data_IF_295804641090
#
_entry.id   IF_295804641090
#
_cell.length_a   1.000
_cell.length_b   1.000
_cell.length_c   1.000
_cell.angle_alpha   90.00
_cell.angle_beta   90.00
_cell.angle_gamma   90.00
#
_symmetry.space_group_name_H-M   'P 1'
#
loop_
_entity.id
_entity.type
_entity.pdbx_description
1 polymer ?
#
# COMPACT_ATOMS: atom_id res chain seq x y z
N UNK A 1 4.12 -10.14 -2.22
CA UNK A 1 5.00 -10.53 -3.14
C UNK A 1 4.43 -11.55 -4.12
N UNK A 2 3.44 -11.80 -4.11
CA UNK A 2 3.00 -11.38 -5.38
C UNK A 2 3.02 -10.63 -6.90
N UNK A 3 3.11 -10.94 -7.95
CA UNK A 3 3.80 -10.35 -9.04
C UNK A 3 3.09 -9.47 -9.93
N UNK A 4 2.97 -8.16 -10.49
CA UNK A 4 2.68 -7.67 -11.32
C UNK A 4 4.05 -7.42 -12.24
N UNK A 5 3.72 -7.63 -13.66
CA UNK A 5 4.83 -7.51 -14.15
C UNK A 5 6.18 -7.62 -14.07
N UNK A 6 6.43 -9.02 -13.55
CA UNK A 6 7.36 -9.45 -12.61
C UNK A 6 7.75 -8.90 -11.96
N UNK A 7 7.56 -8.19 -11.12
CA UNK A 7 7.62 -6.96 -9.86
C UNK A 7 6.86 -7.61 -8.82
N UNK A 8 7.01 -7.92 -7.48
CA UNK A 8 5.95 -7.94 -6.45
C UNK A 8 5.17 -6.70 -6.44
N UNK A 9 3.67 -6.93 -5.70
CA UNK A 9 3.34 -5.79 -5.26
C UNK A 9 3.64 -4.98 -4.86
N UNK A 10 4.18 -5.24 -4.01
CA UNK A 10 5.05 -4.99 -3.02
C UNK A 10 6.05 -3.20 -3.13
N UNK A 11 7.16 -3.50 -4.40
CA UNK A 11 8.21 -2.67 -4.82
C UNK A 11 6.85 -1.68 -5.63
N UNK A 12 6.00 -1.68 -6.56
CA UNK A 12 4.57 -1.61 -6.81
C UNK A 12 4.59 -0.12 -5.92
N UNK A 13 4.28 -0.58 -4.74
CA UNK A 13 3.58 0.47 -3.34
C UNK A 13 4.81 1.44 -3.62
N UNK A 14 6.01 0.54 -3.16
CA UNK A 14 7.06 1.32 -2.80
C UNK A 14 7.57 2.08 -3.93
N UNK A 15 7.49 2.26 -5.32
CA UNK A 15 7.60 3.04 -6.23
C UNK A 15 6.46 4.39 -5.95
N UNK A 16 5.49 3.88 -5.85
CA UNK A 16 4.41 5.47 -5.71
C UNK A 16 4.70 6.09 -4.37
N UNK A 17 5.04 5.61 -3.71
CA UNK A 17 5.86 6.45 -2.19
C UNK A 17 7.05 7.29 -2.87
N UNK A 18 7.99 6.48 -3.36
CA UNK A 18 9.12 7.27 -3.71
C UNK A 18 9.64 8.00 -4.88
N UNK A 19 8.08 8.20 -5.61
CA UNK A 19 7.74 9.22 -6.61
C UNK A 19 7.37 10.24 -5.54
N UNK A 20 6.41 10.15 -5.08
CA UNK A 20 6.06 11.22 -4.00
C UNK A 20 7.00 11.86 -2.67
N UNK A 21 8.53 11.18 -2.98
CA UNK A 21 9.45 11.87 -2.15
C UNK A 21 10.06 10.63 -0.54
N UNK A 22 8.97 9.73 -0.42
CA UNK A 22 9.27 8.73 0.58
C UNK A 22 10.10 7.68 0.09
N UNK A 23 11.43 7.58 0.80
CA UNK A 23 12.49 6.80 0.60
C UNK A 23 12.66 5.62 1.58
N UNK A 24 12.20 5.84 2.47
CA UNK A 24 12.47 5.24 4.24
C UNK A 24 10.99 4.25 4.00
N UNK A 25 11.54 2.78 4.33
CA UNK A 25 10.61 1.84 4.24
C UNK A 25 10.52 0.83 5.80
N UNK A 26 9.73 0.95 6.56
CA UNK A 26 9.56 0.15 7.37
C UNK A 26 8.53 -1.65 6.83
N UNK A 27 9.13 -2.63 6.45
CA UNK A 27 8.21 -3.40 6.17
C UNK A 27 7.81 -4.43 7.23
N UNK A 28 6.40 -4.38 7.56
CA UNK A 28 5.93 -5.38 8.67
C UNK A 28 5.97 -6.49 8.10
N UNK A 29 6.99 -7.37 8.53
CA UNK A 29 7.11 -8.96 8.16
C UNK A 29 6.35 -9.80 9.03
N UNK A 30 5.66 -11.23 8.34
CA UNK A 30 5.19 -12.13 9.75
C UNK A 30 5.61 -13.55 9.22
N UNK A 31 4.28 -14.28 8.82
CA UNK A 31 4.64 -15.40 8.48
C UNK A 31 5.15 -15.08 6.78
N UNK A 32 6.23 -16.59 6.15
CA UNK A 32 6.98 -16.74 5.18
C UNK A 32 7.78 -14.93 5.23
N UNK A 33 8.19 -14.00 5.97
CA UNK A 33 8.62 -13.15 5.87
C UNK A 33 10.43 -13.15 5.33
N UNK A 34 11.15 -14.09 5.07
CA UNK A 34 11.95 -14.36 4.23
C UNK A 34 11.88 -14.55 3.35
N UNK A 35 11.18 -14.67 2.41
CA UNK A 35 10.40 -14.03 1.45
C UNK A 35 10.98 -12.91 1.08
N UNK A 36 10.72 -12.03 1.66
CA UNK A 36 11.14 -10.69 1.94
C UNK A 36 12.28 -10.22 2.09
N UNK A 37 12.72 -11.04 2.71
CA UNK A 37 14.25 -10.64 3.37
C UNK A 37 14.79 -10.86 1.78
N UNK A 38 15.16 -12.72 1.66
CA UNK A 38 15.45 -12.71 0.49
C UNK A 38 15.38 -11.96 -0.99
N UNK A 39 14.26 -11.52 -1.23
CA UNK A 39 14.58 -10.58 -2.16
C UNK A 39 14.79 -9.24 -2.38
N UNK A 40 15.04 -8.83 -0.98
CA UNK A 40 15.60 -7.45 -0.80
C UNK A 40 17.55 -7.89 -0.93
N UNK A 41 17.78 -8.75 -0.33
CA UNK A 41 19.01 -8.99 -0.12
C UNK A 41 19.90 -9.41 -1.78
N UNK A 42 19.05 -10.04 -2.35
CA UNK A 42 18.93 -10.15 -3.86
C UNK A 42 18.19 -9.12 -4.87
N UNK A 43 18.10 -7.97 -4.14
CA UNK A 43 17.16 -6.88 -5.40
C UNK A 43 17.83 -6.30 -7.14
N UNK A 44 19.25 -6.55 -7.07
CA UNK A 44 20.23 -6.56 -8.08
C UNK A 44 20.20 -7.52 -8.82
N UNK A 45 20.04 -8.77 -8.18
CA UNK A 45 19.66 -9.81 -9.01
C UNK A 45 18.24 -10.07 -9.27
N UNK A 46 17.27 -9.44 -8.71
CA UNK A 46 16.22 -10.00 -9.38
C UNK A 46 15.62 -8.95 -10.41
N UNK A 47 16.76 -7.27 -10.50
CA UNK A 47 16.23 -6.02 -11.31
C UNK A 47 17.48 -6.07 -12.20
N UNK A 48 18.39 -6.59 -12.19
CA UNK A 48 19.55 -6.25 -13.39
C UNK A 48 20.04 -7.29 -13.88
N UNK A 49 20.71 -7.16 -14.83
CA UNK A 49 21.68 -8.06 -15.68
C UNK A 49 22.81 -7.99 -15.11
N UNK A 50 23.31 -9.70 -14.93
CA UNK A 50 24.57 -9.72 -13.82
C UNK A 50 25.72 -10.56 -14.66
N UNK A 51 26.61 -10.91 -14.78
CA UNK A 51 28.00 -11.96 -15.38
C UNK A 51 28.41 -12.31 -13.87
N UNK A 52 28.64 -13.55 -14.05
CA UNK A 52 29.06 -14.25 -12.87
C UNK A 52 30.59 -14.65 -13.74
N UNK A 53 31.93 -14.39 -13.33
CA UNK A 53 32.93 -14.57 -13.53
C UNK A 53 33.25 -15.78 -12.56
N UNK A 54 32.95 -16.93 -12.99
CA UNK A 54 33.46 -18.36 -12.21
C UNK A 54 34.58 -18.99 -12.06
N UNK A 55 35.50 -17.92 -13.06
CA UNK A 55 37.04 -18.19 -12.46
C UNK A 55 37.88 -17.39 -11.37
N UNK A 56 37.41 -16.10 -11.43
CA UNK A 56 37.45 -15.17 -9.94
C UNK A 56 36.72 -15.20 -9.37
N UNK A 57 35.58 -15.80 -8.98
CA UNK A 57 34.13 -16.18 -8.40
C UNK A 57 33.37 -14.58 -7.84
N UNK A 58 33.69 -13.64 -9.15
CA UNK A 58 33.13 -12.74 -9.12
C UNK A 58 31.71 -12.31 -9.94
N UNK A 59 30.88 -11.68 -9.06
CA UNK A 59 29.66 -11.27 -9.83
C UNK A 59 29.67 -9.60 -10.22
N UNK A 60 29.24 -9.31 -11.77
CA UNK A 60 29.43 -7.66 -11.83
C UNK A 60 27.72 -7.55 -12.27
N UNK A 61 27.45 -6.84 -12.10
CA UNK A 61 25.52 -6.27 -12.12
C UNK A 61 25.94 -5.08 -13.19
N UNK A 62 25.60 -4.97 -14.32
CA UNK A 62 25.60 -4.01 -15.76
C UNK A 62 25.09 -2.93 -15.45
N UNK A 63 23.72 -2.98 -14.86
CA UNK A 63 22.98 -1.51 -14.83
C UNK A 63 22.65 -1.39 -13.29
N UNK A 64 23.27 -0.27 -12.68
CA UNK A 64 22.74 0.14 -11.60
C UNK A 64 21.41 0.67 -11.85
N UNK A 65 20.26 -0.02 -11.81
CA UNK A 65 18.70 0.92 -11.45
C UNK A 65 18.60 0.34 -10.10
N UNK A 66 19.55 1.22 -8.99
CA UNK A 66 19.39 1.48 -7.95
C UNK A 66 18.35 2.40 -7.06
N UNK A 67 17.43 1.90 -6.90
CA UNK A 67 16.04 2.61 -6.74
C UNK A 67 17.11 3.20 -5.34
N UNK A 68 17.02 4.74 -5.06
CA UNK A 68 17.30 5.12 -3.58
C UNK A 68 16.61 4.85 -2.62
N UNK A 69 16.64 3.64 -1.60
CA UNK A 69 15.56 3.01 -0.73
C UNK A 69 16.26 2.89 0.21
N UNK A 70 15.90 3.15 2.01
CA UNK A 70 16.13 2.81 2.84
C UNK A 70 15.30 1.70 2.83
N UNK A 71 15.33 0.65 3.11
CA UNK A 71 14.34 -0.30 3.34
C UNK A 71 14.86 -1.60 4.89
N UNK A 72 13.80 -1.64 5.81
CA UNK A 72 13.66 -2.15 7.18
C UNK A 72 12.93 -3.32 7.01
N UNK A 73 13.25 -4.40 7.43
CA UNK A 73 12.66 -5.49 7.32
C UNK A 73 12.33 -6.06 8.53
N UNK A 74 11.30 -5.74 9.72
CA UNK A 74 10.82 -6.38 10.90
C UNK A 74 10.50 -7.38 10.80
N UNK A 75 10.60 -8.48 11.51
CA UNK A 75 9.74 -9.35 12.12
C UNK A 75 8.68 -9.09 13.19
N UNK A 76 7.52 -8.98 12.62
CA UNK A 76 6.28 -8.40 13.53
C UNK A 76 5.52 -9.34 13.66
N UNK A 77 6.15 -10.51 14.20
CA UNK A 77 5.29 -12.05 14.42
C UNK A 77 4.14 -12.60 13.52
N UNK A 78 4.12 -13.90 13.50
CA UNK A 78 2.91 -14.64 12.47
C UNK A 78 1.41 -14.47 12.81
N UNK A 79 1.53 -14.12 14.20
CA UNK A 79 0.28 -14.03 14.61
C UNK A 79 -0.47 -12.79 15.22
N UNK A 80 0.19 -12.23 14.81
CA UNK A 80 0.35 -10.45 15.30
C UNK A 80 -1.05 -10.01 13.68
N UNK A 81 -1.79 -9.05 14.65
CA UNK A 81 -2.60 -8.40 13.53
C UNK A 81 -2.45 -6.69 13.67
N UNK A 82 -3.11 -6.58 12.21
CA UNK A 82 -2.80 -4.77 11.76
C UNK A 82 -1.93 -3.81 12.77
N UNK A 83 -3.00 -3.77 13.45
CA UNK A 83 -2.73 -2.60 14.98
C UNK A 83 -1.69 -3.40 15.52
N UNK A 84 -0.90 -4.11 16.20
CA UNK A 84 0.35 -4.87 16.86
C UNK A 84 1.33 -4.89 15.94
N UNK A 85 0.87 -4.92 15.04
CA UNK A 85 2.13 -5.05 13.67
C UNK A 85 2.96 -3.45 13.83
N UNK A 86 2.07 -2.85 13.64
CA UNK A 86 2.69 -1.10 13.66
C UNK A 86 2.65 -0.90 15.30
N UNK A 87 2.43 -1.50 16.03
CA UNK A 87 3.03 -0.89 17.70
C UNK A 87 4.80 -1.67 17.48
N UNK A 88 4.70 -2.65 16.90
CA UNK A 88 6.38 -3.77 16.44
C UNK A 88 7.11 -2.63 16.23
N UNK A 89 7.05 -1.80 15.27
CA UNK A 89 7.65 -0.97 14.84
C UNK A 89 7.58 0.35 15.21
N UNK A 90 7.04 0.50 16.50
CA UNK A 90 7.25 1.87 17.34
C UNK A 90 8.59 2.51 16.98
N UNK A 91 9.88 1.78 17.52
CA UNK A 91 11.20 2.60 17.60
C UNK A 91 11.55 3.16 16.11
N UNK A 92 10.91 2.71 15.16
CA UNK A 92 11.42 3.52 13.87
C UNK A 92 10.58 4.64 13.45
N UNK A 93 9.50 4.94 14.25
CA UNK A 93 8.54 5.72 13.60
C UNK A 93 7.86 6.93 14.60
N UNK A 94 8.69 6.41 16.31
CA UNK A 94 8.38 7.33 16.70
C UNK A 94 8.54 8.74 17.04
N UNK A 95 9.76 9.24 16.10
CA UNK A 95 10.22 10.24 16.72
C UNK A 95 10.01 11.22 15.52
N UNK A 96 9.08 10.69 15.03
CA UNK A 96 8.79 11.39 13.12
C UNK A 96 7.83 12.97 13.56
N UNK A 97 7.47 13.37 12.92
CA UNK A 97 5.94 14.32 13.10
C UNK A 97 5.12 13.78 12.54
N UNK A 98 4.96 12.57 11.64
CA UNK A 98 4.15 12.13 10.78
C UNK A 98 4.64 11.02 10.04
N UNK A 99 4.18 9.87 9.96
CA UNK A 99 4.34 8.60 9.05
C UNK A 99 3.53 8.39 8.07
N UNK A 100 4.02 7.98 6.95
CA UNK A 100 3.02 6.78 6.07
C UNK A 100 2.64 5.24 6.90
N UNK A 101 1.63 5.12 6.51
CA UNK A 101 0.78 3.79 6.66
C UNK A 101 -0.11 2.97 5.82
N UNK A 102 0.10 2.11 5.38
CA UNK A 102 -0.79 1.71 4.28
C UNK A 102 -0.72 -0.16 4.16
N UNK A 103 -1.53 -0.97 3.29
CA UNK A 103 -1.70 -1.85 3.34
C UNK A 103 -0.74 -2.68 2.02
N UNK A 104 -0.34 -3.64 2.42
CA UNK A 104 0.90 -4.24 1.04
C UNK A 104 0.21 -4.74 -0.30
N UNK A 105 -1.19 -4.64 -0.64
CA UNK A 105 -2.02 -5.78 -1.65
C UNK A 105 -3.21 -4.69 -2.39
N UNK A 106 -2.66 -3.03 -1.95
CA UNK A 106 -3.54 -2.09 -2.38
C UNK A 106 -2.32 -1.14 -3.63
N UNK A 107 -3.24 -0.99 -4.47
CA UNK A 107 -2.06 0.20 -5.67
C UNK A 107 -3.45 1.53 -6.43
N UNK A 108 -2.64 2.34 -6.69
CA UNK A 108 -3.53 4.02 -6.65
C UNK A 108 -2.78 4.59 -7.48
N UNK A 109 -3.62 5.26 -7.75
CA UNK A 109 -2.69 7.11 -8.19
C UNK A 109 -3.14 8.07 -7.05
N UNK A 110 -3.49 7.68 -6.10
CA UNK A 110 -3.61 8.35 -4.93
C UNK A 110 -2.31 9.87 -4.92
N UNK A 111 -2.61 10.76 -5.03
CA UNK A 111 -1.25 11.76 -4.66
C UNK A 111 -0.70 11.61 -3.22
N UNK A 112 0.02 11.12 -2.97
CA UNK A 112 0.50 11.09 -1.08
C UNK A 112 1.45 11.93 -0.65
N UNK A 113 1.83 13.02 -1.95
CA UNK A 113 2.66 14.41 -1.34
C UNK A 113 1.40 15.20 -0.47
N UNK A 114 -0.10 14.95 -1.81
CA UNK A 114 -0.88 16.26 -1.16
C UNK A 114 -1.61 15.53 0.15
N UNK A 115 -1.54 14.06 0.13
CA UNK A 115 -2.50 13.28 1.54
C UNK A 115 -1.63 13.89 2.79
N UNK A 116 0.00 14.02 2.69
CA UNK A 116 0.93 14.36 4.28
C UNK A 116 0.60 15.78 3.71
N UNK A 117 0.32 16.71 3.15
CA UNK A 117 0.19 18.27 3.55
C UNK A 117 -1.13 18.31 4.01
N UNK A 118 -2.09 17.68 3.38
CA UNK A 118 -3.62 17.68 3.61
C UNK A 118 -3.25 17.21 5.70
N UNK A 119 -2.60 16.43 5.73
CA UNK A 119 -2.45 15.79 7.40
C UNK A 119 -1.73 16.80 8.49
N UNK A 120 -1.08 17.37 7.73
CA UNK A 120 0.21 18.54 8.35
C UNK A 120 -0.99 20.03 8.54
N UNK A 121 -1.89 20.03 7.26
CA UNK A 121 -2.80 21.21 7.36
C UNK A 121 -4.19 21.23 8.45
N UNK A 122 -4.13 19.59 8.96
CA UNK A 122 -5.68 19.75 9.90
C UNK A 122 -4.94 19.39 11.65
N UNK A 123 -3.62 18.96 11.65
CA UNK A 123 -3.02 18.58 12.69
C UNK A 123 -3.89 17.77 13.71
N UNK A 124 -4.27 16.59 12.99
CA UNK A 124 -5.27 15.27 14.05
C UNK A 124 -3.99 14.28 13.55
N UNK A 125 -4.23 13.76 14.40
CA UNK A 125 -3.61 11.98 14.71
C UNK A 125 -3.52 11.08 13.41
N UNK A 126 -4.39 11.10 12.51
CA UNK A 126 -4.80 10.12 11.37
C UNK A 126 -5.19 11.25 9.86
N UNK A 127 -5.12 10.85 8.88
CA UNK A 127 -5.66 10.98 8.04
C UNK A 127 -5.78 9.08 7.25
N UNK A 128 -7.17 9.19 6.58
CA UNK A 128 -7.38 8.10 5.60
C UNK A 128 -7.56 8.58 4.52
N UNK A 129 -7.20 7.84 3.55
CA UNK A 129 -7.12 7.44 1.84
C UNK A 129 -8.82 7.33 1.89
N UNK A 130 -9.61 8.28 1.48
CA UNK A 130 -11.10 7.29 1.16
C UNK A 130 -11.75 7.33 -0.43
N UNK A 131 -11.62 6.45 -0.62
CA UNK A 131 -11.88 5.79 -2.48
C UNK A 131 -13.48 5.41 -2.08
N UNK A 132 -13.55 5.50 -3.66
CA UNK A 132 -14.67 4.56 -4.16
C UNK A 132 -14.22 2.89 -4.30
N UNK A 133 -15.71 2.10 -4.04
CA UNK A 133 -15.07 0.84 -3.85
C UNK A 133 -15.73 0.18 -4.91
N UNK A 134 -14.79 -0.57 -6.11
CA UNK A 134 -14.91 -0.99 -7.09
C UNK A 134 -16.29 -2.25 -7.41
N UNK A 135 -17.08 -1.82 -8.20
CA UNK A 135 -18.52 -2.31 -8.28
C UNK A 135 -18.26 -3.96 -7.76
N UNK A 136 -19.16 -4.43 -6.95
CA UNK A 136 -19.00 -6.00 -6.75
C UNK A 136 -19.68 -6.75 -7.27
N UNK A 137 -20.80 -6.07 -7.85
CA UNK A 137 -22.40 -6.73 -8.68
C UNK A 137 -22.40 -5.68 -9.67
N UNK A 138 -23.48 -6.30 -11.01
CA UNK A 138 -23.95 -6.00 -11.98
C UNK A 138 -24.69 -5.00 -11.49
N UNK A 139 -24.85 -3.48 -11.39
CA UNK A 139 -25.64 -2.33 -11.11
C UNK A 139 -27.00 -2.72 -12.57
N UNK A 140 -28.11 -2.41 -12.27
CA UNK A 140 -29.16 -2.29 -13.30
C UNK A 140 -29.77 -1.19 -12.90
N UNK A 141 -30.49 -0.53 -14.20
CA UNK A 141 -30.95 0.80 -14.00
C UNK A 141 -32.45 0.48 -14.64
N UNK A 142 -33.24 0.83 -13.71
CA UNK A 142 -34.45 0.65 -14.20
C UNK A 142 -35.63 1.64 -13.92
N UNK A 143 -36.27 1.97 -15.28
CA UNK A 143 -37.96 2.48 -15.42
C UNK A 143 -38.71 1.76 -14.86
N UNK A 144 -39.29 1.95 -14.13
CA UNK A 144 -40.63 0.49 -13.25
C UNK A 144 -39.60 -0.76 -13.31
N UNK A 145 -40.62 -1.74 -14.15
CA UNK A 145 -40.16 -3.16 -14.12
C UNK A 145 -39.35 -3.36 -15.36
N UNK A 146 -38.91 -2.25 -16.40
CA UNK A 146 -37.69 -2.46 -17.82
C UNK A 146 -36.24 -2.20 -17.27
N UNK A 147 -35.56 -3.22 -16.90
CA UNK A 147 -34.24 -2.69 -17.06
C UNK A 147 -33.48 -1.67 -18.81
N UNK A 148 -33.41 -0.58 -18.18
CA UNK A 148 -32.85 0.49 -19.00
C UNK A 148 -31.46 0.44 -19.57
N UNK A 149 -30.62 0.05 -18.33
CA UNK A 149 -28.94 -0.16 -18.32
C UNK A 149 -28.56 -1.49 -17.42
N UNK A 150 -27.39 -1.79 -17.78
CA UNK A 150 -26.72 -2.81 -17.52
C UNK A 150 -25.17 -2.72 -17.38
N UNK A 151 -25.14 -2.12 -15.91
CA UNK A 151 -23.48 -1.80 -16.01
C UNK A 151 -22.84 -2.97 -15.17
N UNK A 152 -22.17 -3.88 -15.70
CA UNK A 152 -21.13 -5.25 -14.99
C UNK A 152 -20.30 -4.42 -13.75
N UNK A 153 -20.29 -3.78 -12.84
CA UNK A 153 -19.58 -3.56 -11.84
C UNK A 153 -19.05 -2.10 -11.76
N UNK A 154 -20.35 -1.35 -11.60
CA UNK A 154 -19.96 0.38 -11.79
C UNK A 154 -19.01 0.78 -10.84
N UNK A 155 -18.42 1.49 -10.58
CA UNK A 155 -17.61 2.11 -9.91
C UNK A 155 -18.17 3.04 -9.06
N UNK A 156 -18.37 3.11 -7.65
CA UNK A 156 -19.42 3.87 -6.76
C UNK A 156 -20.70 3.74 -6.36
N UNK A 157 -20.84 2.34 -6.37
CA UNK A 157 -22.12 1.55 -6.04
C UNK A 157 -22.70 1.65 -4.84
N UNK A 158 -21.92 2.77 -4.21
CA UNK A 158 -21.63 2.66 -2.50
C UNK A 158 -21.06 4.04 -1.68
N UNK A 159 -20.83 3.99 -0.54
CA UNK A 159 -20.17 4.89 0.34
C UNK A 159 -18.78 4.96 0.08
N UNK A 160 -17.86 6.01 0.35
CA UNK A 160 -16.57 5.99 0.72
C UNK A 160 -16.26 4.66 1.51
N UNK A 161 -14.55 4.26 1.08
CA UNK A 161 -14.53 3.42 2.02
C UNK A 161 -13.11 3.20 2.25
N UNK A 162 -12.28 2.88 3.13
CA UNK A 162 -11.06 2.89 3.57
C UNK A 162 -9.97 2.28 2.47
N UNK A 163 -9.24 3.06 1.62
CA UNK A 163 -8.32 2.84 0.71
C UNK A 163 -6.94 2.35 1.11
N UNK A 164 -6.60 2.71 2.82
CA UNK A 164 -5.63 2.83 2.84
C UNK A 164 -4.66 3.71 3.47
N UNK A 165 -2.97 4.15 2.71
CA UNK A 165 -2.78 4.72 1.95
C UNK A 165 -3.20 6.31 3.25
N UNK A 166 -2.68 5.61 4.66
CA UNK A 166 -2.73 6.68 5.76
C UNK A 166 -1.83 7.44 5.81
N UNK A 167 -1.81 8.75 6.50
CA UNK A 167 -0.35 9.41 7.10
C UNK A 167 -1.37 9.78 8.64
N UNK A 168 -0.26 9.36 9.47
CA UNK A 168 -0.34 9.13 10.90
C UNK A 168 0.62 10.05 11.98
N UNK A 169 0.26 10.50 12.67
CA UNK A 169 1.22 10.94 13.63
C UNK A 169 1.76 9.78 15.02
N UNK A 170 2.42 9.73 15.76
CA UNK A 170 2.95 8.96 16.00
C UNK A 170 1.99 8.45 17.19
N UNK A 171 0.99 9.42 17.97
CA UNK A 171 0.09 9.67 19.18
C UNK A 171 -0.56 8.17 18.78
N UNK A 172 -1.09 7.87 17.52
CA UNK A 172 -1.93 6.96 17.21
C UNK A 172 -1.07 5.68 17.69
N UNK A 173 -0.33 5.56 18.29
CA UNK A 173 0.23 4.25 18.56
C UNK A 173 -0.35 3.87 20.10
N UNK A 174 -0.46 5.13 20.73
CA UNK A 174 -1.20 5.37 22.40
C UNK A 174 -2.86 4.03 21.96
N UNK A 175 -3.53 4.35 21.04
CA UNK A 175 -4.83 4.00 20.76
C UNK A 175 -4.63 2.18 20.27
N UNK A 176 -3.49 1.78 20.31
CA UNK A 176 -3.03 0.16 20.28
C UNK A 176 -2.66 -0.52 21.60
N UNK A 177 -3.10 -1.28 22.10
CA UNK A 177 -3.34 -2.11 23.45
C UNK A 177 -2.24 -2.88 23.37
N UNK A 178 -2.13 -3.63 21.68
CA UNK A 178 -1.41 -4.65 22.27
C UNK A 178 -1.32 -5.75 20.68
N UNK A 179 -0.64 -7.03 20.71
CA UNK A 179 -0.19 -7.54 19.44
C UNK A 179 -1.43 -8.33 18.72
N UNK A 180 -3.12 -8.48 19.45
CA UNK A 180 -3.68 -8.80 19.19
C UNK A 180 -4.72 -7.97 18.17
N UNK A 181 -4.68 -6.65 18.50
CA UNK A 181 -5.32 -5.61 18.06
C UNK A 181 -5.23 -5.42 16.72
N UNK A 182 -6.43 -5.48 15.78
CA UNK A 182 -6.68 -5.39 14.92
C UNK A 182 -6.79 -3.57 14.70
N UNK A 183 -5.75 -3.03 13.60
CA UNK A 183 -5.72 -1.30 13.02
C UNK A 183 -7.41 -0.88 13.09
N UNK A 184 -8.21 -1.30 11.83
CA UNK A 184 -9.34 -1.53 11.44
C UNK A 184 -10.38 -1.56 12.65
N UNK A 185 -10.21 -2.05 13.70
CA UNK A 185 -11.38 -2.40 14.79
C UNK A 185 -11.16 -1.32 15.84
N UNK A 186 -10.64 -1.40 17.18
CA UNK A 186 -10.81 -0.47 18.13
C UNK A 186 -10.26 0.69 18.28
N UNK A 187 -9.06 1.08 17.18
CA UNK A 187 -8.08 2.40 16.95
C UNK A 187 -8.50 2.81 16.21
N UNK A 188 -9.16 2.44 15.01
CA UNK A 188 -9.59 3.57 13.98
C UNK A 188 -11.05 4.03 14.58
N UNK A 189 -11.89 2.98 15.08
CA UNK A 189 -13.10 3.68 16.21
C UNK A 189 -12.78 4.66 17.12
N UNK A 190 -11.64 4.02 17.73
CA UNK A 190 -11.83 5.38 18.98
C UNK A 190 -11.17 6.73 18.18
N UNK A 191 -10.12 7.24 17.32
CA UNK A 191 -9.60 8.16 16.73
C UNK A 191 -10.93 8.54 16.02
N UNK A 192 -11.71 8.04 15.46
CA UNK A 192 -13.09 8.85 14.82
C UNK A 192 -13.54 9.35 15.72
N UNK A 193 -14.24 8.65 16.79
CA UNK A 193 -14.82 9.13 18.03
C UNK A 193 -14.21 9.96 18.62
N UNK A 194 -13.25 10.12 18.84
CA UNK A 194 -12.07 11.10 19.62
C UNK A 194 -12.07 12.81 18.67
N UNK A 195 -12.63 12.63 17.24
CA UNK A 195 -12.73 13.84 16.21
C UNK A 195 -11.06 13.62 15.77
N UNK A 196 -10.31 12.72 16.09
CA UNK A 196 -8.57 12.80 15.18
C UNK A 196 -8.35 12.11 14.19
N UNK A 197 -9.51 11.76 13.65
CA UNK A 197 -9.29 11.19 11.91
C UNK A 197 -9.95 12.11 10.87
N UNK A 198 -9.29 12.50 9.73
CA UNK A 198 -9.43 12.95 8.55
C UNK A 198 -9.59 12.14 7.37
N UNK A 199 -10.36 12.09 6.76
CA UNK A 199 -10.40 11.66 5.20
C UNK A 199 -9.94 12.66 4.17
N UNK A 200 -8.90 12.16 3.46
CA UNK A 200 -8.18 12.49 2.11
C UNK A 200 -9.05 11.91 0.72
N UNK A 201 -10.31 12.59 0.12
CA UNK A 201 -10.96 11.62 -0.38
C UNK A 201 -10.01 11.71 -2.14
N UNK A 202 -10.32 10.26 -2.57
CA UNK A 202 -9.44 10.26 -3.55
C UNK A 202 -10.39 9.50 -4.78
N UNK A 203 -11.13 10.12 -5.55
CA UNK A 203 -11.62 9.44 -6.73
C UNK A 203 -11.46 9.31 -8.10
N UNK A 204 -9.71 9.13 -7.94
CA UNK A 204 -9.28 8.49 -9.06
C UNK A 204 -8.82 7.02 -8.76
N UNK A 205 -7.83 6.39 -10.02
CA UNK A 205 -7.98 5.25 -9.70
C UNK A 205 -7.36 4.26 -8.11
N UNK A 206 -7.99 3.53 -7.67
CA UNK A 206 -7.79 2.44 -6.91
C UNK A 206 -8.27 0.86 -6.69
N UNK A 207 -7.37 -0.10 -6.86
CA UNK A 207 -7.59 -1.14 -6.87
C UNK A 207 -6.59 -2.09 -6.11
N UNK A 208 -7.56 -2.92 -4.86
CA UNK A 208 -6.93 -4.01 -4.10
C UNK A 208 -7.07 -5.01 -5.07
N UNK A 209 -5.88 -6.32 -4.63
CA UNK A 209 -5.34 -7.04 -5.12
C UNK A 209 -5.41 -8.47 -4.09
N UNK A 210 -7.18 -8.82 -3.85
CA UNK A 210 -7.39 -9.82 -2.83
C UNK A 210 -7.58 -11.42 -3.69
N UNK A 211 -7.91 -11.41 -5.11
CA UNK A 211 -8.68 -12.16 -5.88
C UNK A 211 -7.41 -12.51 -6.99
N UNK A 212 -7.55 -13.80 -7.72
CA UNK A 212 -7.40 -13.88 -8.87
C UNK A 212 -7.71 -12.75 -10.04
N UNK A 213 -8.65 -12.68 -10.17
CA UNK A 213 -9.32 -11.59 -10.76
C UNK A 213 -8.73 -10.38 -10.73
N UNK A 214 -8.31 -9.74 -9.85
CA UNK A 214 -8.17 -8.34 -9.72
C UNK A 214 -6.68 -8.72 -9.57
N UNK A 215 -5.67 -9.72 -9.77
CA UNK A 215 -4.32 -10.10 -10.09
C UNK A 215 -4.01 -9.75 -11.62
N UNK A 216 -5.26 -10.32 -12.14
CA UNK A 216 -5.42 -10.66 -13.83
C UNK A 216 -5.85 -8.82 -14.44
N UNK A 217 -6.30 -8.24 -13.90
CA UNK A 217 -7.03 -6.95 -14.02
C UNK A 217 -5.68 -5.98 -14.10
N UNK A 218 -5.16 -6.55 -12.64
CA UNK A 218 -3.87 -5.19 -12.51
C UNK A 218 -2.16 -6.10 -13.90
N UNK A 219 -2.54 -7.06 -13.75
CA UNK A 219 -1.53 -7.89 -14.90
C UNK A 219 -1.51 -6.78 -16.55
N UNK A 220 -3.30 -7.16 -16.84
CA UNK A 220 -3.56 -6.36 -17.83
C UNK A 220 -3.10 -5.31 -18.35
N UNK A 221 -3.84 -4.06 -16.59
CA UNK A 221 -3.64 -3.35 -17.24
C UNK A 221 -1.63 -2.42 -17.00
N UNK A 222 -1.33 -3.40 -16.36
CA UNK A 222 0.52 -3.24 -16.49
C UNK A 222 0.57 -3.46 -18.09
N UNK A 223 0.52 -4.75 -18.57
CA UNK A 223 0.96 -5.29 -20.02
C UNK A 223 0.70 -4.47 -21.06
N UNK A 224 0.15 -3.64 -21.29
CA UNK A 224 -1.61 -2.94 -22.08
C UNK A 224 -0.54 -1.40 -22.10
N UNK A 225 0.44 -1.26 -20.91
CA UNK A 225 1.10 -0.71 -20.42
C UNK A 225 -0.02 1.31 -20.01
N UNK A 226 -1.00 1.00 -19.59
CA UNK A 226 -1.92 1.62 -19.30
C UNK A 226 -2.14 1.72 -17.30
N UNK A 227 -1.15 1.17 -16.90
CA UNK A 227 -1.24 0.89 -15.18
C UNK A 227 -1.20 2.54 -14.85
N UNK A 228 -2.97 2.64 -14.64
CA UNK A 228 -2.60 4.15 -13.80
C UNK A 228 -1.87 4.23 -12.70
N UNK A 229 -1.36 3.66 -11.79
CA UNK A 229 -0.35 3.37 -10.48
C UNK A 229 0.96 3.81 -11.16
N UNK A 230 1.48 3.59 -12.12
CA UNK A 230 3.05 3.92 -12.39
C UNK A 230 2.96 4.86 -13.00
N UNK A 231 2.77 6.20 -12.15
CA UNK A 231 3.52 7.52 -12.09
C UNK A 231 4.79 7.69 -12.54
N UNK A 232 5.59 6.52 -11.95
CA UNK A 232 7.01 6.66 -12.53
C UNK A 232 7.70 6.66 -13.69
N UNK A 233 8.88 7.40 -13.97
CA UNK A 233 9.78 7.40 -15.41
C UNK A 233 10.52 5.67 -15.21
#
# INVERSE_FOLDING_TARGET
>A
MVEIGGRPILWHIMKLYSHHGIRDFVVCCGYKGYVIKEYFANYFLHMSDVTFDMSLNKMEVHRHHAEPWRVTLVDTGDETMTGGRLKRVTTYIQDDEAFCFTYGDGLSDVDIGASVEFHRQHGRHATVTAVLPPGRYGAIECEGDRVTGFAEKPRGDGGLINGGFFVLSPAVLDYIDGDHVAWEGPPLARLAADGEMMAFEHSGFWQPMDTLREKNLLEELWSSGKAPWKCWH
#
